data_IF_159413290020
#
_entry.id   IF_159413290020
#
_cell.length_a   1.000
_cell.length_b   1.000
_cell.length_c   1.000
_cell.angle_alpha   90.00
_cell.angle_beta   90.00
_cell.angle_gamma   90.00
#
_symmetry.space_group_name_H-M   'P 1'
#
loop_
_entity.id
_entity.type
_entity.pdbx_description
1 polymer ?
#
# COMPACT_ATOMS: atom_id res chain seq x y z
N UNK A 1 -0.51 -24.83 -13.06
CA UNK A 1 0.01 -23.71 -13.86
C UNK A 1 1.32 -23.15 -14.48
N UNK A 2 0.42 -22.92 -15.70
CA UNK A 2 1.72 -22.69 -16.76
C UNK A 2 2.50 -21.88 -16.07
N UNK A 3 4.03 -21.76 -16.31
CA UNK A 3 5.04 -20.94 -15.62
C UNK A 3 4.94 -19.57 -16.41
N UNK A 4 5.09 -18.14 -15.76
CA UNK A 4 5.38 -17.24 -16.24
C UNK A 4 6.83 -16.80 -16.82
N UNK A 5 6.45 -16.46 -18.81
CA UNK A 5 7.51 -16.34 -18.97
C UNK A 5 8.17 -14.78 -18.97
N UNK A 6 9.19 -14.47 -19.83
CA UNK A 6 9.79 -13.70 -19.70
C UNK A 6 8.87 -12.13 -20.34
N UNK A 7 8.35 -12.34 -21.51
CA UNK A 7 7.22 -11.72 -21.84
C UNK A 7 6.26 -11.23 -20.47
N UNK A 8 5.23 -12.37 -20.10
CA UNK A 8 4.72 -11.97 -18.76
C UNK A 8 4.75 -10.97 -17.92
N UNK A 9 6.43 -11.12 -17.79
CA UNK A 9 7.30 -10.56 -16.88
C UNK A 9 7.35 -9.09 -16.92
N UNK A 10 7.65 -9.03 -18.31
CA UNK A 10 7.82 -7.57 -18.77
C UNK A 10 5.91 -6.72 -18.91
N UNK A 11 4.83 -7.50 -19.24
CA UNK A 11 3.67 -7.19 -19.00
C UNK A 11 3.16 -6.15 -17.73
N UNK A 12 3.71 -6.83 -16.68
CA UNK A 12 3.63 -7.19 -14.95
C UNK A 12 4.34 -6.01 -15.04
N UNK A 13 5.57 -5.51 -15.36
CA UNK A 13 6.55 -4.27 -15.00
C UNK A 13 5.92 -3.28 -15.62
N UNK A 14 5.60 -3.65 -17.13
CA UNK A 14 4.58 -2.06 -17.85
C UNK A 14 3.59 -1.40 -17.04
N UNK A 15 2.74 -2.63 -16.45
CA UNK A 15 1.03 -2.75 -16.28
C UNK A 15 1.35 -1.67 -14.62
N UNK A 16 2.99 -2.20 -13.42
CA UNK A 16 2.84 -1.31 -12.36
C UNK A 16 3.30 -0.09 -12.47
N UNK A 17 3.76 0.66 -13.80
CA UNK A 17 4.25 1.87 -13.98
C UNK A 17 2.99 2.35 -14.09
N UNK A 18 2.33 2.05 -15.36
CA UNK A 18 1.01 2.25 -16.00
C UNK A 18 -0.21 1.20 -15.92
N UNK A 19 -0.34 1.21 -15.22
CA UNK A 19 -2.04 0.56 -14.94
C UNK A 19 -2.98 0.82 -16.45
N UNK A 20 -3.09 2.13 -16.49
CA UNK A 20 -4.16 2.31 -17.32
C UNK A 20 -3.44 2.52 -19.16
N UNK A 21 -2.05 2.04 -19.25
CA UNK A 21 -1.86 1.65 -20.42
C UNK A 21 -2.35 1.31 -21.10
N UNK A 22 -2.52 1.60 -22.60
CA UNK A 22 -3.63 0.70 -23.61
C UNK A 22 -2.33 -0.68 -24.22
N UNK A 23 -3.35 -1.12 -24.22
CA UNK A 23 -3.00 -2.59 -25.27
C UNK A 23 -2.14 -2.54 -26.14
N UNK A 24 -2.97 -1.33 -27.21
CA UNK A 24 -1.70 -1.26 -28.79
C UNK A 24 0.24 -0.37 -27.96
N UNK A 25 -0.11 0.05 -26.76
CA UNK A 25 0.61 0.71 -26.35
C UNK A 25 1.97 -0.83 -25.89
N UNK A 26 1.17 -1.46 -25.05
CA UNK A 26 2.03 -2.74 -24.07
C UNK A 26 2.85 -3.72 -25.49
N UNK A 27 1.27 -4.05 -26.35
CA UNK A 27 1.97 -4.83 -27.62
C UNK A 27 3.09 -4.12 -28.46
N UNK A 28 3.28 -2.98 -28.78
CA UNK A 28 4.48 -2.39 -29.06
C UNK A 28 5.66 -2.32 -28.31
N UNK A 29 5.43 -2.51 -27.35
CA UNK A 29 6.85 -2.92 -26.04
C UNK A 29 7.34 -4.30 -25.85
N UNK A 30 6.33 -4.96 -26.23
CA UNK A 30 6.34 -6.56 -26.28
C UNK A 30 6.45 -6.98 -27.41
N UNK A 31 6.70 -6.64 -28.64
CA UNK A 31 6.75 -7.16 -29.49
C UNK A 31 5.22 -8.37 -30.20
N UNK A 32 4.34 -8.08 -29.57
CA UNK A 32 3.12 -8.99 -29.79
C UNK A 32 1.68 -8.29 -30.83
N UNK A 33 0.72 -8.85 -31.39
CA UNK A 33 -0.16 -8.37 -31.67
C UNK A 33 -1.07 -7.85 -30.38
N UNK A 34 -2.08 -7.14 -30.50
CA UNK A 34 -2.58 -6.37 -29.15
C UNK A 34 -3.80 -7.85 -28.75
N UNK A 35 -4.05 -8.78 -29.66
CA UNK A 35 -4.89 -9.57 -29.15
C UNK A 35 -4.01 -11.01 -28.40
N UNK A 36 -2.63 -10.68 -28.49
CA UNK A 36 -2.09 -11.61 -27.94
C UNK A 36 -1.79 -11.36 -26.52
N UNK A 37 -1.75 -10.01 -26.25
CA UNK A 37 -1.20 -8.79 -25.18
C UNK A 37 -2.50 -9.07 -24.35
N UNK A 38 -3.79 -9.04 -24.99
CA UNK A 38 -4.94 -9.04 -24.17
C UNK A 38 -5.31 -10.31 -23.56
N UNK A 39 -4.84 -11.59 -24.46
CA UNK A 39 -4.96 -12.85 -24.23
C UNK A 39 -4.05 -13.04 -22.51
N UNK A 40 -2.56 -12.37 -22.29
CA UNK A 40 -1.66 -13.03 -21.73
C UNK A 40 -2.65 -11.57 -20.47
N UNK A 41 -3.12 -10.80 -20.50
CA UNK A 41 -3.11 -10.13 -19.15
C UNK A 41 -4.65 -10.96 -18.39
N UNK A 42 -5.33 -11.61 -19.71
CA UNK A 42 -6.74 -11.76 -19.27
C UNK A 42 -6.64 -13.24 -18.13
N UNK A 43 -5.25 -13.89 -18.78
CA UNK A 43 -4.88 -14.85 -18.16
C UNK A 43 -3.86 -14.57 -16.55
N UNK A 44 -3.32 -13.58 -16.58
CA UNK A 44 -2.82 -12.79 -15.41
C UNK A 44 -4.00 -12.80 -14.28
N UNK A 45 -5.02 -12.16 -14.96
CA UNK A 45 -5.84 -11.69 -14.00
C UNK A 45 -6.92 -13.17 -13.64
N UNK A 46 -7.43 -13.75 -14.27
CA UNK A 46 -7.86 -15.19 -14.19
C UNK A 46 -6.91 -16.06 -12.92
N UNK A 47 -6.03 -15.95 -13.24
CA UNK A 47 -4.71 -16.08 -12.52
C UNK A 47 -4.87 -16.36 -10.94
N UNK A 48 -5.29 -14.84 -10.94
CA UNK A 48 -4.90 -13.95 -9.68
C UNK A 48 -3.51 -13.49 -8.88
N UNK A 49 -3.09 -13.76 -10.70
CA UNK A 49 -1.70 -12.98 -10.34
C UNK A 49 -1.57 -11.13 -10.70
N UNK A 50 -2.30 -10.67 -11.42
CA UNK A 50 -2.78 -9.55 -11.23
C UNK A 50 -4.05 -9.38 -10.46
N UNK A 51 -3.95 -9.15 -8.62
CA UNK A 51 -5.05 -9.39 -7.95
C UNK A 51 -6.04 -8.21 -8.08
N UNK A 52 -5.64 -6.65 -8.67
CA UNK A 52 -6.42 -5.87 -9.36
C UNK A 52 -5.50 -4.62 -9.62
N UNK A 53 -5.97 -3.63 -9.79
CA UNK A 53 -5.80 -2.29 -10.49
C UNK A 53 -5.88 -1.00 -9.04
N UNK A 54 -5.04 -0.18 -9.00
CA UNK A 54 -5.21 0.36 -8.20
C UNK A 54 -4.76 1.91 -8.51
N UNK A 55 -5.47 2.94 -7.96
CA UNK A 55 -4.25 4.74 -8.11
C UNK A 55 -3.73 4.69 -6.72
N UNK A 56 -2.90 5.42 -7.43
CA UNK A 56 -1.98 6.72 -6.58
C UNK A 56 -2.51 7.67 -5.92
N UNK A 57 -3.01 7.71 -5.08
CA UNK A 57 -3.43 9.67 -4.44
C UNK A 57 -2.66 10.36 -4.13
N UNK A 58 -2.42 11.77 -4.56
CA UNK A 58 -1.93 12.85 -3.59
C UNK A 58 -2.41 13.00 -2.12
N UNK A 59 -2.06 12.32 -1.23
CA UNK A 59 -2.68 12.37 0.35
C UNK A 59 -2.52 13.45 0.80
N UNK A 60 -1.38 14.55 0.75
CA UNK A 60 -1.53 15.87 1.33
C UNK A 60 -2.05 16.85 0.26
N UNK A 61 -2.71 16.97 -0.76
CA UNK A 61 -4.12 17.51 -1.69
C UNK A 61 -5.48 16.90 -0.89
N UNK A 62 -5.58 15.99 -0.36
CA UNK A 62 -6.87 15.40 0.81
C UNK A 62 -6.75 16.16 2.04
N UNK A 63 -5.63 16.67 2.05
CA UNK A 63 -5.43 17.34 3.69
C UNK A 63 -4.25 16.50 4.63
N UNK A 64 -4.15 15.14 4.18
CA UNK A 64 -3.11 14.16 4.95
C UNK A 64 -2.36 13.74 5.18
N UNK A 65 -1.58 15.58 5.84
CA UNK A 65 -0.27 15.41 5.57
C UNK A 65 0.89 15.40 6.34
N UNK A 66 0.11 14.44 7.75
CA UNK A 66 1.20 13.73 8.44
C UNK A 66 0.63 11.96 8.43
N UNK A 67 2.00 11.21 7.84
CA UNK A 67 2.10 10.16 8.22
C UNK A 67 2.96 9.10 9.03
N UNK A 68 2.46 7.98 9.75
CA UNK A 68 3.22 7.71 11.04
C UNK A 68 3.06 5.99 10.95
N UNK A 69 4.22 5.13 11.48
CA UNK A 69 3.90 3.75 11.92
C UNK A 69 3.54 3.84 13.20
N UNK A 70 2.41 3.34 13.74
CA UNK A 70 2.42 2.70 15.18
C UNK A 70 2.61 1.53 15.43
N UNK A 71 3.58 0.98 16.11
CA UNK A 71 4.29 0.08 17.00
C UNK A 71 3.22 -0.21 17.67
N UNK A 72 2.63 -1.79 17.87
CA UNK A 72 1.35 -2.10 18.60
C UNK A 72 2.22 -3.74 19.20
N UNK A 73 2.08 -3.89 20.85
CA UNK A 73 2.14 -4.79 21.86
C UNK A 73 1.21 -5.15 22.27
N UNK A 74 0.63 -6.22 21.87
CA UNK A 74 -0.71 -7.49 22.45
C UNK A 74 -0.43 -8.08 23.99
N UNK A 75 -1.78 -8.00 24.80
CA UNK A 75 -1.81 -9.08 25.53
C UNK A 75 -1.88 -10.83 24.98
N UNK A 76 -0.79 -11.32 25.64
CA UNK A 76 -0.59 -12.55 25.28
C UNK A 76 -1.73 -13.42 24.86
N UNK A 77 -2.77 -13.14 24.82
CA UNK A 77 -3.96 -13.94 24.32
C UNK A 77 -4.65 -13.03 23.12
N UNK A 78 -4.22 -11.98 23.04
CA UNK A 78 -4.66 -11.38 21.73
C UNK A 78 -5.01 -12.16 20.02
N UNK A 79 -5.91 -11.85 19.69
CA UNK A 79 -5.98 -12.63 18.25
C UNK A 79 -5.85 -11.33 17.15
N UNK A 80 -4.99 -11.40 16.25
CA UNK A 80 -4.79 -10.11 15.64
C UNK A 80 -5.78 -9.32 14.44
N UNK A 81 -6.90 -10.88 14.52
CA UNK A 81 -8.04 -10.46 13.78
C UNK A 81 -8.78 -9.47 14.56
N UNK A 82 -8.97 -8.88 15.72
CA UNK A 82 -9.59 -8.33 16.33
C UNK A 82 -9.30 -6.76 16.10
N UNK A 83 -7.54 -6.36 16.29
CA UNK A 83 -6.99 -5.62 15.62
C UNK A 83 -7.53 -4.95 14.57
N UNK A 84 -7.13 -5.94 13.85
CA UNK A 84 -7.60 -5.94 11.80
C UNK A 84 -9.18 -5.27 12.10
N UNK A 85 -10.18 -5.60 12.50
CA UNK A 85 -11.09 -5.48 12.79
C UNK A 85 -11.12 -3.99 13.65
N UNK A 86 -10.86 -3.44 14.62
CA UNK A 86 -10.92 -2.37 14.86
C UNK A 86 -10.45 -1.41 13.65
N UNK A 87 -9.14 -1.86 13.03
CA UNK A 87 -8.57 -1.27 12.14
C UNK A 87 -9.49 -1.02 10.82
N UNK A 88 -10.37 -1.79 10.57
CA UNK A 88 -10.77 -1.47 8.95
C UNK A 88 -11.83 -0.55 9.23
N UNK A 89 -12.47 -0.30 10.75
CA UNK A 89 -12.87 0.78 10.72
C UNK A 89 -12.73 2.51 10.79
N UNK A 90 -11.36 2.58 10.36
CA UNK A 90 -10.52 3.38 10.31
C UNK A 90 -9.85 4.02 9.28
N UNK A 91 -10.64 5.00 8.56
CA UNK A 91 -10.15 4.95 7.21
C UNK A 91 -8.73 6.06 6.96
N UNK A 92 -8.29 6.54 8.18
CA UNK A 92 -6.73 6.85 8.46
C UNK A 92 -6.08 5.73 8.37
N UNK A 93 -6.61 4.53 9.02
CA UNK A 93 -5.16 3.05 8.40
C UNK A 93 -5.65 2.86 7.57
N UNK A 94 -3.98 2.91 6.71
CA UNK A 94 -3.64 2.52 5.48
C UNK A 94 -3.40 0.93 5.21
N UNK A 95 -2.59 0.50 6.73
CA UNK A 95 -1.89 -1.22 6.26
C UNK A 95 -1.92 -1.33 7.70
N UNK A 96 -2.29 -3.02 8.09
CA UNK A 96 -1.63 -3.17 9.62
C UNK A 96 -1.30 -4.47 8.70
N UNK A 97 0.11 -4.48 9.70
CA UNK A 97 1.34 -5.64 9.57
C UNK A 97 1.26 -6.30 10.25
N UNK A 98 1.50 -7.77 10.46
CA UNK A 98 1.42 -8.26 11.81
C UNK A 98 2.92 -8.87 11.16
N UNK A 99 3.52 -8.92 13.03
CA UNK A 99 4.91 -9.60 12.93
C UNK A 99 5.47 -10.67 13.56
N UNK A 100 6.15 -11.14 13.25
CA UNK A 100 7.09 -11.96 14.23
C UNK A 100 8.26 -11.71 14.96
N UNK A 101 7.68 -11.18 16.05
CA UNK A 101 8.68 -10.46 16.98
C UNK A 101 8.14 -9.51 17.90
N UNK A 102 8.94 -8.52 18.27
CA UNK A 102 9.09 -7.32 18.62
C UNK A 102 9.15 -6.13 17.82
N UNK A 103 7.95 -5.40 17.86
CA UNK A 103 6.40 -5.07 18.06
C UNK A 103 5.37 -6.47 17.78
N UNK A 104 4.14 -6.69 17.87
CA UNK A 104 3.29 -7.85 17.41
C UNK A 104 2.69 -7.17 15.75
N UNK A 105 2.82 -5.87 15.95
CA UNK A 105 1.88 -5.43 14.92
C UNK A 105 2.41 -4.10 14.54
N UNK A 106 2.61 -3.56 13.54
CA UNK A 106 3.20 -2.02 12.82
C UNK A 106 1.28 -1.62 12.01
N UNK A 107 1.11 -0.25 12.31
CA UNK A 107 -0.38 0.10 11.87
C UNK A 107 0.87 1.48 11.37
N UNK A 108 0.12 1.44 9.82
CA UNK A 108 0.11 2.49 9.04
C UNK A 108 -0.81 3.60 8.94
N UNK A 109 -0.26 4.72 9.13
CA UNK A 109 -1.72 5.56 9.64
C UNK A 109 -1.14 6.82 8.87
N UNK A 110 -2.27 7.86 8.04
CA UNK A 110 -2.13 8.74 7.48
C UNK A 110 -3.58 9.90 7.88
N UNK A 111 -3.31 11.03 8.60
CA UNK A 111 -4.10 12.07 9.44
C UNK A 111 -3.35 13.26 8.40
N UNK A 112 -4.24 14.21 9.50
CA UNK A 112 -4.19 15.71 8.70
C UNK A 112 -3.04 16.20 9.86
N UNK A 113 -3.41 16.04 11.21
CA UNK A 113 -2.48 16.56 12.26
C UNK A 113 -2.65 15.35 13.22
N UNK A 114 -1.43 15.83 13.92
CA UNK A 114 -1.57 15.06 15.82
C UNK A 114 -2.33 15.11 16.74
N UNK A 115 -3.47 16.18 16.29
CA UNK A 115 -4.67 15.54 17.12
C UNK A 115 -5.98 14.25 16.47
N UNK A 116 -5.43 14.08 15.41
CA UNK A 116 -6.15 12.80 14.67
C UNK A 116 -5.26 11.88 14.82
N UNK A 117 -4.19 12.02 14.87
CA UNK A 117 -3.04 10.84 15.06
C UNK A 117 -3.07 10.27 16.82
N UNK A 118 -3.33 11.09 17.66
CA UNK A 118 -3.83 10.53 19.15
C UNK A 118 -5.42 9.96 18.81
N UNK A 119 -6.46 10.84 18.62
CA UNK A 119 -7.54 10.00 18.25
C UNK A 119 -6.95 8.44 18.06
N UNK A 120 -6.62 7.95 16.64
CA UNK A 120 -6.76 6.99 16.28
C UNK A 120 -5.72 6.03 17.17
N UNK A 121 -4.92 6.84 17.30
CA UNK A 121 -4.03 5.91 18.62
C UNK A 121 -4.85 5.63 19.77
N UNK A 122 -5.56 6.07 20.35
CA UNK A 122 -6.55 5.87 21.23
C UNK A 122 -7.52 4.82 21.12
N UNK A 123 -8.17 5.00 20.23
CA UNK A 123 -8.76 3.98 19.14
C UNK A 123 -8.22 2.42 19.18
N UNK A 124 -7.58 2.69 18.93
CA UNK A 124 -6.37 1.12 18.57
C UNK A 124 -6.29 0.86 20.37
N UNK A 125 -6.11 1.57 21.40
CA UNK A 125 -5.83 1.12 22.36
C UNK A 125 -7.02 0.63 23.18
N UNK A 126 -7.83 1.48 22.88
CA UNK A 126 -9.60 1.11 23.56
C UNK A 126 -9.83 -0.08 23.36
N UNK A 127 -9.33 -1.26 22.38
CA UNK A 127 -9.78 -2.40 21.77
C UNK A 127 -9.73 -3.06 22.90
N UNK A 128 -8.82 -2.93 24.09
CA UNK A 128 -8.37 -3.69 25.03
C UNK A 128 -7.62 -4.56 25.26
N UNK A 129 -6.75 -5.06 23.71
CA UNK A 129 -5.71 -6.06 23.57
C UNK A 129 -4.59 -5.51 23.41
N UNK A 130 -4.25 -4.16 23.50
CA UNK A 130 -2.55 -3.30 23.32
C UNK A 130 -2.38 -2.98 24.24
N UNK A 131 -1.16 -3.55 25.09
CA UNK A 131 -0.71 -3.29 25.91
C UNK A 131 0.60 -2.10 25.89
N UNK A 132 0.96 -1.94 24.60
CA UNK A 132 1.82 -0.67 24.54
C UNK A 132 2.03 -0.58 23.30
N UNK A 133 2.08 0.98 23.19
CA UNK A 133 2.48 1.20 21.53
C UNK A 133 3.50 2.74 21.80
N UNK A 134 4.33 2.10 20.46
CA UNK A 134 5.56 3.62 20.64
C UNK A 134 4.99 4.16 18.56
N UNK A 135 5.33 5.24 18.51
CA UNK A 135 4.55 6.13 17.36
C UNK A 135 5.73 6.52 16.33
N UNK A 136 6.23 6.25 15.18
CA UNK A 136 7.15 6.32 14.97
C UNK A 136 7.06 7.73 13.63
N UNK A 137 7.42 8.98 13.51
CA UNK A 137 6.65 9.34 12.16
C UNK A 137 7.40 9.80 11.05
N UNK A 138 6.70 10.10 9.97
CA UNK A 138 7.22 9.67 9.02
C UNK A 138 7.94 11.11 8.59
N UNK A 139 9.07 11.56 8.34
CA UNK A 139 9.69 12.61 8.07
C UNK A 139 10.04 12.92 6.59
N UNK A 140 10.12 11.27 5.38
CA UNK A 140 9.69 11.60 4.07
C UNK A 140 9.85 10.38 4.03
N UNK A 141 9.55 10.27 2.28
CA UNK A 141 9.23 9.25 2.26
C UNK A 141 9.72 9.08 0.75
N UNK A 142 10.21 7.87 0.10
CA UNK A 142 10.53 7.80 -1.37
C UNK A 142 10.36 6.04 -1.14
N UNK A 143 9.55 6.18 -2.75
CA UNK A 143 9.16 4.12 -2.56
C UNK A 143 10.06 4.19 -4.32
N UNK A 144 10.19 3.26 -4.52
CA UNK A 144 10.19 2.92 -5.57
C UNK A 144 9.79 2.98 -6.99
N UNK A 145 9.91 3.36 -8.02
CA UNK A 145 8.96 3.94 -9.08
C UNK A 145 7.92 5.20 -9.17
N UNK A 146 8.95 6.41 -7.88
CA UNK A 146 7.80 7.39 -7.87
C UNK A 146 8.58 8.32 -8.93
N UNK A 147 7.97 9.02 -9.32
CA UNK A 147 8.63 9.90 -10.42
C UNK A 147 9.53 10.54 -9.53
N UNK A 148 11.25 11.20 -9.88
CA UNK A 148 11.41 12.14 -9.29
C UNK A 148 11.01 13.51 -8.76
N UNK A 149 11.14 13.65 -7.65
CA UNK A 149 10.67 14.43 -7.08
C UNK A 149 10.48 16.11 -7.34
N UNK A 150 9.03 16.31 -7.79
CA UNK A 150 9.12 17.67 -8.40
C UNK A 150 9.03 19.10 -7.27
N UNK A 151 9.27 18.79 -6.18
CA UNK A 151 9.11 19.52 -5.01
C UNK A 151 11.02 20.35 -4.84
N UNK A 152 11.99 19.38 -5.45
CA UNK A 152 13.02 19.78 -5.03
C UNK A 152 13.45 21.28 -6.47
N UNK A 153 12.24 21.46 -6.63
CA UNK A 153 12.74 22.61 -8.11
C UNK A 153 11.84 23.89 -7.77
N UNK A 154 11.33 23.87 -6.29
CA UNK A 154 10.63 25.24 -6.23
C UNK A 154 11.30 26.04 -5.43
N UNK A 155 12.54 25.72 -5.16
CA UNK A 155 13.44 26.81 -3.66
C UNK A 155 14.34 27.10 -4.71
N UNK A 156 14.53 28.07 -5.65
CA UNK A 156 15.41 29.16 -6.05
C UNK A 156 14.28 30.62 -6.38
#
# INVERSE_FOLDING_TARGET
MDPLDSIDHRLLDLLRINARAKLAELAAQVSLSVSAVKRRIDRLEASGIIAGYTIRVDEARLGRTLEAFCELTFAGDTKVADIKGVAAGLPEVQAVFTTAGDPDALVWIRVKDIGDLTRVIDLLRRSGNVTGTKTLMVLDTWTAGDPPDRRAGASA
#
